data_IF_451257775195
#
_entry.id   IF_451257775195
#
_cell.length_a   1.000
_cell.length_b   1.000
_cell.length_c   1.000
_cell.angle_alpha   90.00
_cell.angle_beta   90.00
_cell.angle_gamma   90.00
#
_symmetry.space_group_name_H-M   'P 1'
#
loop_
_entity.id
_entity.type
_entity.pdbx_description
1 polymer ?
#
# COMPACT_ATOMS: atom_id res chain seq x y z
N UNK A 1 2.91 9.05 -13.85
CA UNK A 1 3.69 10.43 -13.05
C UNK A 1 4.61 9.88 -11.64
N UNK A 2 4.91 10.21 -11.14
CA UNK A 2 6.53 10.18 -10.65
C UNK A 2 6.29 11.69 -9.37
N UNK A 3 5.82 10.50 -8.25
CA UNK A 3 5.79 11.39 -7.11
C UNK A 3 7.05 11.50 -6.23
N UNK A 4 6.70 12.32 -5.27
CA UNK A 4 7.82 12.70 -4.75
C UNK A 4 8.04 13.33 -3.29
N UNK A 5 8.74 13.09 -1.97
CA UNK A 5 8.52 13.96 -0.98
C UNK A 5 9.83 14.23 -0.63
N UNK A 6 9.88 14.79 0.65
CA UNK A 6 11.53 14.65 1.18
C UNK A 6 12.20 13.66 1.82
N UNK A 7 13.56 14.25 1.63
CA UNK A 7 14.65 12.56 1.44
C UNK A 7 14.23 11.84 2.91
N UNK A 8 14.00 12.31 4.00
CA UNK A 8 13.30 11.20 4.90
C UNK A 8 11.91 11.02 5.43
N UNK A 9 11.24 10.76 3.81
CA UNK A 9 9.64 10.77 4.40
C UNK A 9 9.71 9.82 3.42
N UNK A 10 8.38 8.99 3.51
CA UNK A 10 7.48 7.74 2.67
C UNK A 10 6.81 8.55 2.32
N UNK A 11 6.22 8.32 1.04
CA UNK A 11 4.57 8.36 0.58
C UNK A 11 3.64 7.33 1.01
N UNK A 12 2.45 7.56 1.21
CA UNK A 12 0.89 7.14 1.34
C UNK A 12 0.26 6.90 0.36
N UNK A 13 -0.20 6.49 -0.83
CA UNK A 13 -0.62 6.90 -2.10
C UNK A 13 -2.15 6.27 -1.46
N UNK A 14 -3.22 6.93 -1.75
CA UNK A 14 -4.87 6.79 -1.49
C UNK A 14 -5.60 7.13 -2.61
N UNK A 15 -6.50 6.08 -2.90
CA UNK A 15 -7.40 6.35 -4.08
C UNK A 15 -8.96 7.06 -3.55
N UNK A 16 -9.09 7.98 -3.98
CA UNK A 16 -10.56 8.69 -3.79
C UNK A 16 -12.10 8.06 -4.40
N UNK A 17 -11.50 7.97 -5.68
CA UNK A 17 -12.32 6.85 -6.86
C UNK A 17 -11.39 6.08 -7.76
N UNK A 18 -12.19 5.27 -7.84
CA UNK A 18 -11.55 4.29 -8.90
C UNK A 18 -12.65 3.21 -9.27
N UNK A 19 -12.56 3.88 -10.86
CA UNK A 19 -13.19 3.02 -11.78
C UNK A 19 -12.87 2.35 -13.00
N UNK A 20 -12.16 1.46 -13.46
CA UNK A 20 -11.89 0.58 -14.53
C UNK A 20 -12.16 -0.44 -14.98
N UNK A 21 -11.97 -0.65 -16.21
CA UNK A 21 -12.66 -2.09 -16.86
C UNK A 21 -12.50 -3.31 -15.99
N UNK A 22 -13.34 -3.98 -15.70
CA UNK A 22 -13.16 -5.28 -14.24
C UNK A 22 -12.39 -6.19 -15.47
N UNK A 23 -11.77 -7.10 -14.21
CA UNK A 23 -10.54 -8.30 -14.88
C UNK A 23 -11.27 -9.43 -15.74
N UNK A 24 -10.62 -9.42 -16.99
CA UNK A 24 -11.27 -10.27 -17.56
C UNK A 24 -10.41 -11.41 -17.64
N UNK A 25 -11.30 -12.28 -18.66
CA UNK A 25 -9.91 -13.60 -18.42
C UNK A 25 -8.36 -13.57 -19.04
N UNK A 26 -8.06 -12.36 -19.68
CA UNK A 26 -7.21 -12.18 -19.85
C UNK A 26 -6.20 -11.46 -19.23
N UNK A 27 -7.13 -11.14 -18.25
CA UNK A 27 -6.25 -10.12 -16.85
C UNK A 27 -6.81 -8.63 -16.81
N UNK A 28 -6.82 -8.09 -16.28
CA UNK A 28 -6.31 -6.37 -16.60
C UNK A 28 -6.21 -5.76 -18.24
N UNK A 29 -7.27 -5.33 -18.34
CA UNK A 29 -6.60 -4.40 -19.84
C UNK A 29 -6.31 -2.72 -18.95
N UNK A 30 -7.20 -2.47 -18.42
CA UNK A 30 -6.74 -0.99 -17.85
C UNK A 30 -6.43 -1.01 -16.85
N UNK A 31 -5.30 -1.02 -15.69
CA UNK A 31 -4.34 -1.00 -14.93
C UNK A 31 -3.86 0.28 -14.11
N UNK A 32 -3.92 0.56 -13.27
CA UNK A 32 -3.18 1.43 -12.66
C UNK A 32 -1.71 0.81 -11.69
N UNK A 33 -0.87 0.52 -12.24
CA UNK A 33 0.72 -0.31 -11.89
C UNK A 33 1.18 1.28 -10.77
N UNK A 34 1.85 0.75 -9.07
CA UNK A 34 2.30 1.64 -8.86
C UNK A 34 3.78 1.12 -8.58
N UNK A 35 4.76 1.86 -8.65
CA UNK A 35 6.45 1.02 -8.11
C UNK A 35 6.78 1.79 -7.13
N UNK A 36 7.54 0.94 -6.01
CA UNK A 36 8.54 1.87 -5.27
C UNK A 36 10.09 2.58 -5.75
N UNK A 37 10.09 3.38 -6.10
CA UNK A 37 10.83 3.98 -6.70
C UNK A 37 10.85 4.90 -8.54
N UNK A 38 12.03 5.27 -8.41
CA UNK A 38 11.92 6.27 -9.72
C UNK A 38 11.66 5.33 -11.19
N UNK A 39 11.18 4.52 -11.49
CA UNK A 39 10.86 3.70 -12.35
C UNK A 39 10.45 2.57 -12.96
N UNK A 40 9.93 2.50 -13.95
CA UNK A 40 9.03 0.92 -14.14
C UNK A 40 10.07 -0.18 -13.63
N UNK A 41 11.49 -0.40 -13.70
CA UNK A 41 12.23 -1.09 -13.15
C UNK A 41 12.29 -1.54 -11.59
N UNK A 42 11.48 -0.61 -10.55
CA UNK A 42 11.15 -0.76 -9.20
C UNK A 42 10.64 -2.01 -9.06
N UNK A 43 10.94 -1.93 -7.29
CA UNK A 43 9.67 -3.13 -7.50
C UNK A 43 8.01 -2.75 -7.32
N UNK A 44 7.69 -3.38 -7.90
CA UNK A 44 5.66 -3.08 -8.40
C UNK A 44 5.03 -3.95 -6.85
N UNK A 45 4.62 -2.40 -6.59
CA UNK A 45 3.89 -2.64 -4.85
C UNK A 45 2.43 -2.39 -5.32
N UNK A 46 1.95 -1.83 -6.26
CA UNK A 46 0.96 -2.06 -7.11
C UNK A 46 0.12 -2.42 -8.22
N UNK A 47 -1.33 -3.25 -8.20
CA UNK A 47 -1.81 -3.69 -9.28
C UNK A 47 -3.10 -3.74 -9.50
N UNK A 48 -3.34 -2.57 -10.17
CA UNK A 48 -5.29 -2.45 -10.04
C UNK A 48 -6.26 -2.35 -11.21
N UNK A 49 -6.90 -2.86 -11.02
CA UNK A 49 -8.59 -2.73 -12.01
C UNK A 49 -9.81 -2.82 -11.23
N UNK A 50 -10.61 -3.00 -12.51
CA UNK A 50 -11.92 -2.75 -11.90
C UNK A 50 -12.28 -1.70 -11.30
N UNK A 51 -13.61 -1.66 -10.49
CA UNK A 51 -14.23 -0.46 -9.57
C UNK A 51 -14.19 -0.88 -7.98
N UNK A 52 -13.55 -1.44 -7.50
CA UNK A 52 -13.10 -1.67 -5.80
C UNK A 52 -11.93 -0.78 -6.04
N UNK A 53 -12.58 0.36 -5.03
CA UNK A 53 -11.31 1.01 -4.16
C UNK A 53 -9.92 0.40 -4.02
N UNK A 54 -8.87 0.27 -4.14
CA UNK A 54 -7.73 -0.59 -3.07
C UNK A 54 -7.06 0.18 -2.24
N UNK A 55 -6.81 -0.66 -1.37
CA UNK A 55 -5.97 -0.53 0.00
C UNK A 55 -5.18 0.75 -0.07
N UNK A 56 -4.69 1.88 0.69
CA UNK A 56 -3.22 2.29 0.63
C UNK A 56 -2.39 2.08 0.33
N UNK A 57 -1.57 2.42 -0.38
CA UNK A 57 -0.10 1.99 -1.16
C UNK A 57 0.73 2.81 -0.14
N UNK A 58 1.68 1.98 0.01
CA UNK A 58 3.05 2.88 0.93
C UNK A 58 4.52 2.85 0.12
N UNK A 59 5.10 3.63 0.22
CA UNK A 59 6.55 3.28 -0.68
C UNK A 59 7.51 2.89 0.77
N UNK A 60 8.56 2.07 0.46
CA UNK A 60 9.72 2.54 1.25
C UNK A 60 10.65 3.94 1.38
N UNK A 61 10.64 4.28 -0.16
CA UNK A 61 11.43 5.16 -0.33
C UNK A 61 10.49 6.53 -0.32
N UNK A 62 11.34 8.01 -0.82
CA UNK A 62 10.74 8.95 -1.50
C UNK A 62 9.83 9.49 -2.52
N UNK A 63 10.33 8.19 -3.32
CA UNK A 63 9.51 8.18 -4.72
C UNK A 63 8.95 7.32 -4.86
N UNK A 64 7.54 7.25 -5.52
CA UNK A 64 6.57 6.57 -6.36
C UNK A 64 6.50 6.60 -7.51
N UNK A 65 6.64 5.54 -8.72
CA UNK A 65 6.22 6.07 -9.99
C UNK A 65 4.51 5.29 -10.50
N UNK A 66 3.74 5.86 -10.25
CA UNK A 66 2.57 5.29 -10.83
C UNK A 66 2.48 5.26 -12.19
N UNK A 67 1.71 4.38 -12.63
CA UNK A 67 1.36 4.29 -14.76
C UNK A 67 -0.25 3.91 -14.41
N UNK A 68 -0.39 4.43 -15.79
CA UNK A 68 -1.89 3.97 -16.01
C UNK A 68 -1.40 3.33 -17.16
N UNK A 69 -2.06 2.26 -17.88
CA UNK A 69 -1.81 1.71 -18.95
C UNK A 69 -3.45 1.14 -19.18
N UNK A 70 -3.90 1.59 -20.45
CA UNK A 70 -5.22 0.62 -21.46
C UNK A 70 -5.10 0.36 -22.41
N UNK A 71 -5.77 -0.34 -22.73
CA UNK A 71 -6.15 -0.40 -24.42
C UNK A 71 -7.42 0.17 -24.99
N UNK A 72 -8.05 -0.09 -26.04
CA UNK A 72 -8.47 0.43 -26.63
C UNK A 72 -10.11 -0.16 -27.00
N UNK A 73 -10.63 -0.71 -25.98
CA UNK A 73 -12.12 -1.09 -25.19
C UNK A 73 -12.25 -1.59 -24.05
N UNK A 74 -13.30 -1.22 -23.75
CA UNK A 74 -13.95 -1.00 -22.04
C UNK A 74 -13.50 0.30 -21.56
N UNK A 75 -14.31 0.87 -21.35
CA UNK A 75 -14.38 2.14 -20.51
C UNK A 75 -14.90 2.45 -19.49
N UNK A 76 -13.74 2.99 -18.51
CA UNK A 76 -14.17 3.10 -16.96
C UNK A 76 -14.26 4.64 -16.55
N UNK A 77 -14.49 5.52 -15.82
CA UNK A 77 -14.81 6.65 -15.24
C UNK A 77 -12.91 7.54 -14.67
N UNK A 78 -12.59 6.52 -14.30
CA UNK A 78 -11.03 6.16 -14.67
C UNK A 78 -10.33 6.38 -12.93
N UNK A 79 -9.55 6.76 -12.47
CA UNK A 79 -9.07 7.05 -10.92
C UNK A 79 -9.00 8.52 -10.54
N UNK A 80 -9.08 8.69 -9.18
CA UNK A 80 -8.53 9.92 -8.69
C UNK A 80 -7.84 9.20 -7.34
N UNK A 81 -6.35 9.80 -6.86
CA UNK A 81 -6.05 9.78 -5.81
C UNK A 81 -5.37 10.85 -5.16
N UNK A 82 -5.07 10.88 -3.72
CA UNK A 82 -3.99 11.80 -3.49
C UNK A 82 -2.94 11.30 -2.88
N UNK A 83 -1.65 11.83 -3.11
CA UNK A 83 -0.92 11.49 -1.78
C UNK A 83 -0.20 12.09 -0.78
N UNK A 84 0.33 11.77 0.64
CA UNK A 84 0.84 12.38 1.79
C UNK A 84 2.19 11.87 1.93
N UNK A 85 2.91 12.99 2.57
CA UNK A 85 4.05 12.24 3.26
C UNK A 85 4.11 11.64 4.68
N UNK A 86 4.70 10.92 5.12
CA UNK A 86 5.17 10.28 6.45
C UNK A 86 5.99 10.06 6.76
N UNK A 87 6.11 10.30 8.19
CA UNK A 87 7.59 10.05 8.99
C UNK A 87 7.65 8.48 9.43
N UNK A 88 8.17 7.19 9.36
CA UNK A 88 8.08 6.27 9.91
C UNK A 88 9.61 6.27 10.99
N UNK A 89 9.68 6.48 12.23
CA UNK A 89 10.63 6.26 12.97
C UNK A 89 10.60 4.80 13.47
N UNK A 90 11.11 3.73 12.65
CA UNK A 90 11.61 2.68 13.50
C UNK A 90 12.78 3.51 14.33
N UNK A 91 12.33 3.70 15.74
CA UNK A 91 13.19 3.40 16.38
C UNK A 91 13.49 2.34 17.14
N UNK A 92 15.24 2.00 16.67
CA UNK A 92 15.57 0.64 16.99
C UNK A 92 14.96 1.28 18.74
N UNK A 93 14.09 0.44 19.53
CA UNK A 93 13.76 0.51 21.01
C UNK A 93 14.86 -0.03 21.62
N UNK A 94 15.74 0.41 21.86
CA UNK A 94 17.38 -0.04 22.78
C UNK A 94 16.30 0.84 24.17
N UNK A 95 15.29 -0.34 24.63
CA UNK A 95 15.20 -0.46 26.46
C UNK A 95 16.17 -1.70 26.94
N UNK A 96 17.06 -1.15 27.85
CA UNK A 96 17.88 -2.31 28.71
C UNK A 96 17.70 -3.47 29.00
N UNK A 97 18.75 -4.24 28.69
CA UNK A 97 18.85 -5.40 29.61
C UNK A 97 18.26 -5.81 30.79
N UNK A 98 16.86 -6.68 30.50
CA UNK A 98 16.26 -6.86 32.32
C UNK A 98 16.54 -8.43 32.43
N UNK A 99 17.35 -8.68 33.31
CA UNK A 99 17.39 -9.79 34.14
C UNK A 99 16.41 -10.61 34.61
N UNK A 100 16.55 -12.08 34.10
CA UNK A 100 15.79 -12.73 34.59
C UNK A 100 14.95 -13.39 35.95
N UNK A 101 14.18 -14.26 36.18
CA UNK A 101 13.29 -14.56 37.00
C UNK A 101 12.05 -13.99 37.76
N UNK A 102 10.60 -14.28 37.28
CA UNK A 102 10.28 -15.79 37.57
C UNK A 102 8.63 -15.89 37.34
N UNK A 103 8.15 -16.76 36.68
CA UNK A 103 6.72 -17.23 36.71
C UNK A 103 6.18 -17.40 37.89
N UNK A 104 4.43 -17.15 38.36
CA UNK A 104 3.85 -18.57 38.21
C UNK A 104 1.91 -18.13 37.53
N UNK A 105 2.06 -19.81 37.35
CA UNK A 105 0.88 -20.07 36.93
C UNK A 105 -0.49 -19.39 37.71
N UNK A 106 -1.74 -19.64 37.24
CA UNK A 106 -2.77 -20.45 36.33
C UNK A 106 -3.73 -19.77 36.17
N UNK A 107 -4.53 -21.00 35.09
CA UNK A 107 -5.48 -21.46 34.78
C UNK A 107 -6.65 -19.70 34.05
N UNK A 108 -6.71 -20.38 32.57
CA UNK A 108 -8.11 -19.95 31.80
C UNK A 108 -9.14 -20.34 31.87
N UNK A 109 -10.50 -20.84 30.81
CA UNK A 109 -11.68 -19.89 31.00
C UNK A 109 -12.74 -20.54 30.94
N UNK A 110 -14.00 -19.91 31.16
CA UNK A 110 -14.58 -20.17 29.58
C UNK A 110 -15.69 -19.23 28.72
N UNK A 111 -15.71 -19.22 27.99
CA UNK A 111 -16.53 -18.59 26.62
C UNK A 111 -17.79 -18.02 26.85
N UNK A 112 -18.41 -17.02 26.28
CA UNK A 112 -19.88 -17.55 25.31
C UNK A 112 -20.43 -15.45 25.02
N UNK A 113 -20.28 -15.19 24.20
CA UNK A 113 -21.54 -14.24 23.15
C UNK A 113 -22.03 -14.21 21.66
N UNK A 114 -23.01 -14.86 21.35
CA UNK A 114 -23.48 -15.35 20.17
C UNK A 114 -22.65 -14.83 19.11
#
# INVERSE_FOLDING_TARGET
>A
WRLSVGSNQRIMLTFTSFDLEPEGPAGCKDVVEVYDGDTKGSQKIGHFCGNKIPSPVYSTGNILMVRFKSDSEGTGMGFHAKYSAFTGQVTPTTTPTTTRTTTPTTQTPPYIGL
#
